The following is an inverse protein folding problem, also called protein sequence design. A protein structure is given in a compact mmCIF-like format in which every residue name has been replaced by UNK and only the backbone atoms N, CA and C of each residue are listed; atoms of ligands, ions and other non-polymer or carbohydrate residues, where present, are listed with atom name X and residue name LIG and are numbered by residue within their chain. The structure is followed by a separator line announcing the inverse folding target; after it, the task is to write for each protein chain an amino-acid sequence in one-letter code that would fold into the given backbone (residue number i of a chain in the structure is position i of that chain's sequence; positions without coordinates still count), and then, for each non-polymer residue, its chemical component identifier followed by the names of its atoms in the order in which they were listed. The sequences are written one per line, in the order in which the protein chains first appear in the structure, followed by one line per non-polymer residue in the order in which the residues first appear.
data_IF_558753809272
#
_entry.id   IF_558753809272
#
_cell.length_a   1.000
_cell.length_b   1.000
_cell.length_c   1.000
_cell.angle_alpha   90.00
_cell.angle_beta   90.00
_cell.angle_gamma   90.00
#
_symmetry.space_group_name_H-M   'P 1'
#
loop_
_entity.id
_entity.type
_entity.pdbx_description
1 polymer ?
#
# COMPACT_ATOMS: atom_id res chain seq x y z
N UNK A 1 6.12 4.38 12.96
CA UNK A 1 5.84 4.94 11.49
C UNK A 1 5.45 4.12 10.62
N UNK A 2 4.80 5.03 9.82
CA UNK A 2 3.72 4.83 8.54
C UNK A 2 4.49 4.72 7.37
N UNK A 3 4.21 3.98 6.24
CA UNK A 3 4.71 3.79 5.52
C UNK A 3 3.97 3.60 4.23
N UNK A 4 4.23 4.02 3.07
CA UNK A 4 3.62 3.77 1.87
C UNK A 4 4.41 3.09 1.26
N UNK A 5 4.09 2.05 0.68
CA UNK A 5 5.19 0.78 -0.38
C UNK A 5 4.32 0.60 -1.42
N UNK A 6 5.08 0.82 -2.66
CA UNK A 6 4.52 0.31 -3.90
C UNK A 6 5.97 -1.04 -4.13
N UNK A 7 4.93 -1.92 -4.10
CA UNK A 7 5.65 -3.00 -4.74
C UNK A 7 4.73 -3.77 -5.88
N UNK A 8 6.07 -3.91 -7.00
CA UNK A 8 5.49 -3.99 -8.25
C UNK A 8 6.18 -5.81 -8.87
N UNK A 9 5.43 -6.37 -8.97
CA UNK A 9 5.82 -7.70 -10.16
C UNK A 9 6.05 -7.63 -11.49
N UNK A 10 6.87 -8.84 -11.86
CA UNK A 10 6.46 -8.85 -13.35
C UNK A 10 5.35 -9.67 -13.91
N UNK A 11 4.33 -9.70 -14.81
CA UNK A 11 3.80 -10.08 -14.99
C UNK A 11 3.87 -11.67 -14.83
N UNK A 12 5.33 -12.19 -15.47
CA UNK A 12 5.43 -13.70 -15.11
C UNK A 12 5.76 -14.22 -13.83
N UNK A 13 5.28 -13.25 -12.79
CA UNK A 13 5.91 -13.21 -11.45
C UNK A 13 4.82 -12.89 -10.42
N UNK A 14 3.43 -13.11 -11.17
CA UNK A 14 2.33 -12.92 -11.07
C UNK A 14 1.93 -13.82 -9.68
N UNK A 15 1.65 -12.90 -8.48
CA UNK A 15 1.46 -13.94 -7.61
C UNK A 15 -0.34 -14.54 -7.50
N UNK A 16 -1.17 -13.66 -8.88
CA UNK A 16 -2.72 -14.68 -8.77
C UNK A 16 -2.42 -15.91 -9.25
N UNK A 17 -3.42 -16.68 -8.51
CA UNK A 17 -3.59 -18.19 -8.42
C UNK A 17 -1.81 -19.03 -7.88
N UNK A 18 -1.39 -18.18 -7.48
CA UNK A 18 -0.16 -18.82 -6.54
C UNK A 18 -0.10 -17.78 -5.57
N UNK A 19 -1.00 -18.22 -4.51
CA UNK A 19 -1.01 -17.71 -2.96
C UNK A 19 -1.29 -16.49 -2.73
N UNK A 20 -2.00 -15.75 -3.94
CA UNK A 20 -2.50 -14.38 -3.96
C UNK A 20 -0.92 -13.23 -3.25
N UNK A 21 -1.56 -12.43 -3.36
CA UNK A 21 -0.70 -10.86 -2.78
C UNK A 21 0.00 -11.51 -1.45
N UNK A 22 -0.96 -11.87 -0.44
CA UNK A 22 -0.58 -11.99 0.44
C UNK A 22 0.68 -12.76 0.83
N UNK A 23 1.20 -13.70 -0.36
CA UNK A 23 2.20 -14.57 -0.24
C UNK A 23 3.28 -13.72 -0.58
N UNK A 24 3.53 -12.72 -0.74
CA UNK A 24 4.80 -11.53 -0.91
C UNK A 24 4.98 -11.08 0.21
N UNK A 25 4.02 -11.28 1.57
CA UNK A 25 4.47 -10.53 2.83
C UNK A 25 4.48 -11.67 3.75
N UNK A 26 5.50 -11.30 5.25
CA UNK A 26 5.50 -12.17 6.19
C UNK A 26 4.68 -11.60 7.13
N UNK A 27 3.72 -11.73 7.31
CA UNK A 27 2.69 -11.43 8.46
C UNK A 27 2.88 -11.97 9.90
N UNK A 28 3.95 -12.41 9.82
CA UNK A 28 4.21 -12.82 11.09
C UNK A 28 5.31 -11.77 12.20
N UNK A 29 6.05 -10.80 11.29
CA UNK A 29 7.19 -10.21 12.04
C UNK A 29 6.31 -9.27 12.58
N UNK A 30 7.16 -9.33 14.06
CA UNK A 30 6.91 -8.36 15.04
C UNK A 30 7.10 -7.05 14.88
N UNK A 31 6.15 -6.02 15.26
CA UNK A 31 6.33 -4.60 15.16
C UNK A 31 5.84 -4.00 13.31
N UNK A 32 4.98 -4.53 12.59
CA UNK A 32 4.76 -4.71 11.93
C UNK A 32 3.02 -5.33 11.88
N UNK A 33 2.00 -3.58 11.42
CA UNK A 33 0.76 -3.86 11.30
C UNK A 33 0.69 -3.64 9.78
N UNK A 34 0.03 -4.31 9.18
CA UNK A 34 -0.41 -3.92 7.17
C UNK A 34 -2.05 -3.14 7.82
N UNK A 35 -2.38 -1.87 7.41
CA UNK A 35 -2.96 -1.04 7.91
C UNK A 35 -4.07 -1.07 6.35
N UNK A 36 -3.66 -1.35 5.33
CA UNK A 36 -4.32 -1.21 3.64
C UNK A 36 -3.37 -1.89 2.57
N UNK A 37 -4.30 -2.50 1.93
CA UNK A 37 -3.61 -3.19 0.75
C UNK A 37 -4.80 -2.95 -0.09
N UNK A 38 -3.98 -2.59 -1.79
CA UNK A 38 -4.79 -2.15 -2.91
C UNK A 38 -3.92 -2.70 -4.26
N UNK A 39 -4.54 -3.33 -4.85
CA UNK A 39 -3.88 -3.80 -6.17
C UNK A 39 -4.65 -2.93 -7.35
N UNK A 40 -3.85 -2.81 -8.47
CA UNK A 40 -3.48 -2.52 -9.86
C UNK A 40 -3.33 -3.58 -10.38
N UNK A 41 -4.59 -4.57 -10.50
CA UNK A 41 -3.88 -6.00 -11.36
C UNK A 41 -3.25 -5.69 -13.05
N UNK A 42 -4.09 -4.69 -13.60
CA UNK A 42 -3.37 -5.09 -14.58
C UNK A 42 -2.02 -4.71 -15.00
N UNK A 43 -1.71 -3.69 -14.42
CA UNK A 43 -0.44 -3.21 -14.15
C UNK A 43 0.89 -3.62 -13.25
N UNK A 44 0.14 -4.93 -12.43
CA UNK A 44 0.90 -5.75 -11.68
C UNK A 44 1.76 -4.54 -9.73
N UNK A 45 0.55 -3.70 -10.02
CA UNK A 45 1.34 -2.99 -8.55
C UNK A 45 0.45 -3.27 -7.50
N UNK A 46 1.30 -3.33 -6.11
CA UNK A 46 0.38 -3.68 -5.29
C UNK A 46 0.79 -2.50 -3.85
N UNK A 47 -0.36 -1.68 -3.62
CA UNK A 47 -0.20 -0.67 -2.80
C UNK A 47 -0.16 -1.17 -1.53
N UNK A 48 0.44 -0.97 -0.71
CA UNK A 48 0.22 -1.00 0.67
C UNK A 48 0.55 0.38 2.13
N UNK A 49 0.06 0.55 2.93
CA UNK A 49 -0.02 1.42 4.08
C UNK A 49 0.59 0.41 5.07
N UNK A 50 1.42 0.55 5.68
CA UNK A 50 1.81 -0.38 6.54
C UNK A 50 2.48 0.35 8.09
N UNK A 51 2.26 0.16 8.91
CA UNK A 51 2.66 0.86 10.45
C UNK A 51 3.73 -0.24 11.07
N UNK A 52 5.07 0.32 10.90
CA UNK A 52 6.34 -0.62 11.38
C UNK A 52 7.31 0.09 12.40
N UNK A 53 8.25 -0.49 13.34
CA UNK A 53 8.45 0.13 14.32
C UNK A 53 10.01 0.49 13.79
N UNK A 54 10.47 -0.01 12.39
CA UNK A 54 11.50 0.58 11.84
C UNK A 54 11.58 0.22 10.35
N UNK A 55 12.64 0.20 9.07
CA UNK A 55 12.86 -0.18 7.94
C UNK A 55 13.08 -1.36 8.03
N UNK A 56 13.94 -2.19 8.97
CA UNK A 56 14.35 -3.48 9.20
C UNK A 56 12.93 -4.54 9.37
N UNK A 57 12.41 -4.40 10.22
CA UNK A 57 10.90 -4.84 10.53
C UNK A 57 10.11 -4.87 8.99
N UNK A 58 9.68 -3.47 8.54
CA UNK A 58 9.42 -3.30 7.29
C UNK A 58 10.20 -4.57 6.28
N UNK A 59 11.15 -4.40 6.17
CA UNK A 59 12.21 -5.01 4.62
C UNK A 59 11.32 -6.85 5.68
N UNK A 60 11.64 -7.06 6.57
CA UNK A 60 11.41 -8.40 6.98
C UNK A 60 9.83 -9.15 6.55
N UNK A 61 9.21 -8.28 6.61
CA UNK A 61 7.81 -8.22 5.95
C UNK A 61 7.83 -8.32 4.85
N UNK A 62 8.19 -7.56 3.50
CA UNK A 62 8.45 -7.91 2.45
C UNK A 62 9.17 -8.63 2.16
N UNK A 63 10.21 -9.19 3.01
CA UNK A 63 11.06 -10.25 2.54
C UNK A 63 10.76 -11.28 1.61
N UNK A 64 9.43 -12.13 1.51
CA UNK A 64 8.93 -13.13 0.73
C UNK A 64 9.16 -12.59 -0.62
N UNK A 65 8.85 -11.46 -1.19
CA UNK A 65 8.47 -10.54 -2.22
C UNK A 65 9.49 -10.20 -2.78
N UNK A 66 10.90 -10.36 -2.34
CA UNK A 66 12.18 -10.18 -2.39
C UNK A 66 12.76 -10.18 -3.77
N UNK A 67 12.68 -11.21 -4.42
CA UNK A 67 13.17 -11.83 -5.33
C UNK A 67 12.50 -11.79 -6.79
N UNK A 68 11.10 -11.48 -6.72
CA UNK A 68 10.50 -11.20 -7.65
C UNK A 68 9.25 -10.03 -7.65
N UNK A 69 9.61 -8.93 -6.97
CA UNK A 69 9.03 -7.59 -6.59
C UNK A 69 9.78 -6.68 -6.47
N UNK A 70 9.82 -5.48 -7.18
CA UNK A 70 10.64 -4.48 -6.42
C UNK A 70 9.60 -3.55 -5.54
N UNK A 71 10.24 -2.62 -4.49
CA UNK A 71 9.62 -2.07 -3.52
C UNK A 71 9.77 -0.38 -3.50
N UNK A 72 8.60 0.53 -3.81
CA UNK A 72 9.34 1.62 -3.06
C UNK A 72 8.64 2.14 -2.04
N UNK A 73 9.35 2.35 -0.92
CA UNK A 73 8.70 2.45 0.56
C UNK A 73 8.89 3.74 0.79
N UNK A 74 7.98 4.56 0.82
CA UNK A 74 8.04 6.20 0.94
C UNK A 74 7.06 6.21 2.83
N UNK A 75 8.54 6.57 3.58
CA UNK A 75 7.99 7.53 5.24
C UNK A 75 6.62 8.21 4.69
N UNK A 76 5.64 8.09 5.33
CA UNK A 76 4.43 9.15 5.58
C UNK A 76 4.19 9.24 6.49
N UNK A 77 3.11 10.69 6.88
CA UNK A 77 2.89 11.07 8.24
C UNK A 77 1.92 10.49 8.54
N UNK A 78 1.49 9.97 10.47
CA UNK A 78 1.49 9.56 11.33
C UNK A 78 -0.33 9.72 11.50
N UNK A 79 -0.60 11.08 10.85
CA UNK A 79 -1.85 11.46 10.96
C UNK A 79 -2.39 11.72 9.60
N UNK A 80 -3.34 11.63 8.98
CA UNK A 80 -4.02 12.10 8.03
C UNK A 80 -3.76 13.50 7.76
N UNK A 81 -3.66 13.93 6.23
CA UNK A 81 -3.37 15.67 6.71
C UNK A 81 -5.06 16.20 6.70
N UNK A 82 -4.96 17.35 7.19
CA UNK A 82 -6.48 18.00 7.46
C UNK A 82 -6.83 18.38 5.59
N UNK A 83 -8.25 17.81 5.52
CA UNK A 83 -8.46 18.41 4.55
C UNK A 83 -9.49 19.76 4.18
N UNK A 84 -9.18 20.87 3.22
CA UNK A 84 -10.16 21.89 3.19
C UNK A 84 -11.07 21.54 3.21
N UNK A 85 -11.94 22.39 4.35
CA UNK A 85 -13.86 22.25 4.06
C UNK A 85 -14.33 22.85 3.27
N UNK A 86 -13.44 24.24 2.65
CA UNK A 86 -14.34 25.25 2.06
C UNK A 86 -13.90 24.82 0.00
N UNK A 87 -13.20 23.33 0.17
CA UNK A 87 -13.07 22.63 -1.26
C UNK A 87 -14.04 21.61 -1.31
N UNK A 88 -15.14 21.47 -2.56
CA UNK A 88 -15.60 20.57 -2.81
C UNK A 88 -15.12 19.40 -3.32
N UNK A 89 -13.99 19.87 -4.04
CA UNK A 89 -13.40 18.55 -4.70
C UNK A 89 -12.46 17.61 -3.62
N UNK A 90 -12.33 18.38 -2.96
CA UNK A 90 -11.74 17.08 -1.37
C UNK A 90 -12.91 16.69 -0.80
N UNK A 91 -13.90 17.06 -0.78
CA UNK A 91 -15.04 16.52 -0.15
C UNK A 91 -15.69 15.66 -0.77
N UNK A 92 -15.28 15.58 -2.52
CA UNK A 92 -16.29 14.43 -3.46
C UNK A 92 -14.90 13.55 -3.24
N UNK A 93 -14.07 13.85 -3.43
CA UNK A 93 -12.94 12.54 -3.42
C UNK A 93 -13.00 11.64 -2.11
N UNK A 94 -14.01 12.46 -1.04
CA UNK A 94 -14.46 11.55 -0.22
C UNK A 94 -15.13 10.20 0.23
N UNK A 95 -16.45 10.78 -0.95
CA UNK A 95 -17.44 9.87 -1.42
C UNK A 95 -17.24 9.28 -2.25
N UNK A 96 -16.88 10.18 -3.45
CA UNK A 96 -17.51 8.92 -4.86
C UNK A 96 -17.11 8.98 -5.05
N UNK A 97 -17.53 9.83 -4.90
CA UNK A 97 -17.10 9.06 -5.88
C UNK A 97 -17.00 10.31 -6.19
N UNK A 98 -17.69 11.10 -6.42
CA UNK A 98 -17.36 11.69 -6.61
C UNK A 98 -17.75 12.82 -6.78
N UNK A 99 -18.18 13.13 -6.90
CA UNK A 99 -18.90 13.95 -7.56
C UNK A 99 -19.03 14.54 -7.78
N UNK A 100 -18.34 14.59 -7.62
CA UNK A 100 -18.15 15.15 -8.27
C UNK A 100 -18.00 15.79 -9.10
N UNK A 101 -18.26 16.24 -9.17
CA UNK A 101 -17.89 16.82 -9.15
C UNK A 101 -17.24 16.84 -8.73
N UNK A 102 -17.81 17.48 -8.85
CA UNK A 102 -17.06 17.54 -8.69
C UNK A 102 -16.62 18.02 -8.79
N UNK A 103 -17.07 18.41 -8.41
CA UNK A 103 -16.77 18.28 -8.63
C UNK A 103 -16.76 18.22 -8.63
#
# INVERSE_FOLDING_TARGET
MLFHVEQVHKPEHCPYGHGGSTSLHDATVAGVRLVAMYGSFMEHVIYLIVEASDVNSLNLFLLPGMKTCTAKITPVSDHPLPIQPSSPVAVEGARLGIDSGSD
#
